data_IF_401133409560
#
_entry.id   IF_401133409560
#
_cell.length_a   1.000
_cell.length_b   1.000
_cell.length_c   1.000
_cell.angle_alpha   90.00
_cell.angle_beta   90.00
_cell.angle_gamma   90.00
#
_symmetry.space_group_name_H-M   'P 1'
#
loop_
_entity.id
_entity.type
_entity.pdbx_description
1 polymer ?
#
# COMPACT_ATOMS: atom_id res chain seq x y z
N UNK A 1 33.38 12.57 -7.71
CA UNK A 1 32.09 11.78 -7.79
C UNK A 1 31.96 11.21 -8.91
N UNK A 2 32.55 10.03 -9.62
CA UNK A 2 31.95 9.47 -11.05
C UNK A 2 30.59 8.97 -11.07
N UNK A 3 30.20 9.70 -12.13
CA UNK A 3 28.64 8.99 -12.07
C UNK A 3 28.70 7.61 -12.78
N UNK A 4 28.52 6.83 -11.66
CA UNK A 4 28.42 5.41 -12.48
C UNK A 4 26.91 5.55 -13.22
N UNK A 5 27.28 4.69 -14.63
CA UNK A 5 25.66 4.52 -15.15
C UNK A 5 25.22 3.80 -14.46
N UNK A 6 24.08 4.48 -14.14
CA UNK A 6 22.95 3.56 -13.20
C UNK A 6 22.08 2.39 -13.50
N UNK A 7 22.54 1.92 -14.94
CA UNK A 7 21.98 0.66 -15.02
C UNK A 7 23.20 -0.27 -15.31
N UNK A 8 24.54 -0.39 -14.81
CA UNK A 8 25.30 -1.16 -14.50
C UNK A 8 25.42 -1.80 -13.58
N UNK A 9 25.19 -3.15 -13.39
CA UNK A 9 25.22 -4.55 -11.99
C UNK A 9 26.53 -4.52 -11.38
N UNK A 10 27.77 -3.66 -12.18
CA UNK A 10 28.73 -3.42 -11.58
C UNK A 10 29.02 -2.58 -10.37
N UNK A 11 28.69 -1.44 -10.84
CA UNK A 11 28.45 0.18 -10.08
C UNK A 11 27.70 -0.07 -8.99
N UNK A 12 26.70 -1.54 -8.67
CA UNK A 12 25.73 -1.30 -7.91
C UNK A 12 26.57 -2.58 -6.67
N UNK A 13 27.47 -2.94 -7.14
CA UNK A 13 28.23 -4.01 -6.28
C UNK A 13 28.86 -3.29 -4.55
N UNK A 14 29.45 -2.36 -4.48
CA UNK A 14 29.56 -1.78 -3.28
C UNK A 14 28.79 -0.82 -2.61
N UNK A 15 27.75 -0.82 -3.03
CA UNK A 15 26.60 -0.49 -2.40
C UNK A 15 26.06 -1.49 -1.95
N UNK A 16 25.59 -2.88 -2.38
CA UNK A 16 25.32 -3.86 -1.87
C UNK A 16 26.19 -4.10 -0.45
N UNK A 17 27.62 -4.20 -0.83
CA UNK A 17 28.33 -4.75 -0.32
C UNK A 17 27.99 -4.09 1.62
N UNK A 18 28.08 -2.40 1.26
CA UNK A 18 27.64 -1.64 2.49
C UNK A 18 26.24 -2.23 3.13
N UNK A 19 25.06 -2.18 2.15
CA UNK A 19 23.77 -2.45 2.86
C UNK A 19 24.00 -3.69 3.63
N UNK A 20 24.56 -4.66 2.96
CA UNK A 20 24.98 -6.14 3.30
C UNK A 20 25.67 -5.81 4.86
N UNK A 21 26.71 -5.32 5.21
CA UNK A 21 27.55 -4.84 6.41
C UNK A 21 26.90 -4.49 7.36
N UNK A 22 25.59 -3.60 7.45
CA UNK A 22 25.07 -2.65 7.80
C UNK A 22 24.13 -3.63 8.43
N UNK A 23 23.57 -4.27 8.08
CA UNK A 23 22.44 -5.64 8.09
C UNK A 23 23.38 -6.45 9.09
N UNK A 24 24.10 -6.99 8.82
CA UNK A 24 25.13 -7.76 9.98
C UNK A 24 25.50 -7.12 11.26
N UNK A 25 25.07 -5.89 10.87
CA UNK A 25 25.36 -5.22 12.42
C UNK A 25 24.17 -4.35 12.94
N UNK A 26 22.48 -5.47 12.98
CA UNK A 26 22.29 -5.31 12.92
C UNK A 26 20.61 -3.48 12.52
N UNK A 27 21.42 -3.21 11.66
CA UNK A 27 21.04 -1.94 11.57
C UNK A 27 19.53 -1.98 10.21
N UNK A 28 18.57 -1.03 10.78
CA UNK A 28 17.77 -1.23 9.16
C UNK A 28 18.24 0.12 8.34
N UNK A 29 17.89 0.06 7.11
CA UNK A 29 17.79 1.11 5.81
C UNK A 29 16.87 1.11 4.83
N UNK A 30 16.37 1.93 5.06
CA UNK A 30 15.04 2.73 4.29
C UNK A 30 15.94 3.46 2.80
N UNK A 31 15.65 3.00 1.57
CA UNK A 31 16.42 2.89 0.67
C UNK A 31 14.98 3.80 0.03
N UNK A 32 15.02 5.48 -0.80
CA UNK A 32 14.24 6.07 -1.46
C UNK A 32 14.56 5.94 -2.54
N UNK A 33 13.42 5.80 -3.90
CA UNK A 33 13.87 5.50 -5.29
C UNK A 33 12.79 5.77 -5.79
N UNK A 34 12.67 6.84 -7.04
CA UNK A 34 11.65 7.01 -7.78
C UNK A 34 11.49 6.02 -8.79
N UNK A 35 10.04 5.72 -8.95
CA UNK A 35 9.88 5.19 -10.32
C UNK A 35 10.31 5.49 -11.80
N UNK A 36 10.68 4.57 -12.35
CA UNK A 36 10.68 4.69 -13.68
C UNK A 36 8.93 5.15 -14.55
N UNK A 37 9.35 5.45 -16.03
CA UNK A 37 8.04 6.00 -16.97
C UNK A 37 7.16 4.47 -17.01
N UNK A 38 7.86 3.30 -16.63
CA UNK A 38 7.33 1.81 -16.90
C UNK A 38 6.67 1.14 -15.44
N UNK A 39 6.47 2.34 -14.46
CA UNK A 39 6.20 1.93 -12.71
C UNK A 39 6.68 0.78 -12.44
N UNK A 40 8.58 0.46 -13.14
CA UNK A 40 9.50 -0.41 -12.40
C UNK A 40 10.49 0.37 -12.02
N UNK A 41 11.02 -0.23 -10.81
CA UNK A 41 12.30 0.89 -10.69
C UNK A 41 13.42 0.83 -11.30
N UNK A 42 13.95 1.99 -11.52
CA UNK A 42 14.83 2.47 -11.91
C UNK A 42 16.17 1.08 -11.72
N UNK A 43 17.41 0.94 -12.80
CA UNK A 43 18.47 0.32 -11.83
C UNK A 43 18.18 -1.21 -12.29
N UNK A 44 19.33 -2.16 -12.26
CA UNK A 44 19.42 -3.49 -12.10
C UNK A 44 18.14 -4.42 -11.11
N UNK A 45 17.90 -5.39 -11.54
CA UNK A 45 16.85 -6.22 -10.53
C UNK A 45 17.93 -6.57 -9.60
N UNK A 46 19.48 -6.52 -9.95
CA UNK A 46 20.45 -7.03 -8.35
C UNK A 46 20.13 -6.43 -7.34
N UNK A 47 19.42 -4.99 -7.50
CA UNK A 47 19.39 -4.14 -5.83
C UNK A 47 17.89 -4.72 -5.57
N UNK A 48 16.93 -5.46 -5.38
CA UNK A 48 15.93 -6.09 -5.31
C UNK A 48 16.50 -7.43 -4.53
N UNK A 49 17.55 -7.71 -4.48
CA UNK A 49 17.89 -8.88 -4.36
C UNK A 49 18.42 -9.16 -2.77
N UNK A 50 18.79 -7.95 -2.28
CA UNK A 50 19.48 -7.22 -0.94
C UNK A 50 18.15 -6.83 -0.30
N UNK A 51 16.93 -6.84 -0.38
CA UNK A 51 15.74 -5.45 -0.10
C UNK A 51 14.79 -7.27 0.90
N UNK A 52 14.53 -6.98 2.07
CA UNK A 52 13.54 -7.34 2.19
C UNK A 52 12.06 -7.36 2.28
N UNK A 53 11.83 -5.92 1.79
CA UNK A 53 10.16 -5.34 1.64
C UNK A 53 10.88 -4.55 0.57
N UNK A 54 9.60 -4.47 -0.25
CA UNK A 54 9.83 -3.12 -1.21
C UNK A 54 8.88 -3.03 -1.53
N UNK A 55 8.06 -1.52 -1.46
CA UNK A 55 7.00 -0.73 -1.09
C UNK A 55 7.28 -0.29 -2.48
N UNK A 56 6.12 -0.07 -3.24
CA UNK A 56 5.65 0.63 -4.11
C UNK A 56 4.40 1.77 -3.47
N UNK A 57 4.67 3.55 -3.67
CA UNK A 57 3.35 3.98 -3.82
C UNK A 57 2.97 5.03 -4.78
N UNK A 58 2.06 4.44 -5.58
CA UNK A 58 1.08 5.24 -6.39
C UNK A 58 0.04 6.48 -5.90
N UNK A 59 0.16 7.35 -6.91
CA UNK A 59 -1.06 8.36 -6.54
C UNK A 59 -2.59 7.63 -7.15
N UNK A 60 -3.21 7.46 -5.65
CA UNK A 60 -4.62 7.15 -6.45
C UNK A 60 -5.46 8.00 -7.47
N UNK A 61 -6.41 8.15 -8.21
CA UNK A 61 -6.78 8.45 -8.87
C UNK A 61 -8.33 9.20 -8.37
N UNK A 62 -8.25 8.96 -7.57
CA UNK A 62 -9.76 9.05 -6.52
C UNK A 62 -10.13 10.45 -6.11
N UNK A 63 -10.96 11.33 -6.58
CA UNK A 63 -11.07 12.85 -6.57
C UNK A 63 -10.96 13.25 -5.20
N UNK A 64 -9.77 13.58 -4.75
CA UNK A 64 -9.11 14.25 -3.52
C UNK A 64 -9.56 15.60 -2.89
N UNK A 65 -10.44 16.20 -2.10
CA UNK A 65 -10.06 17.37 -1.70
C UNK A 65 -8.41 18.07 -1.76
N UNK A 66 -8.96 19.45 -1.30
CA UNK A 66 -7.87 20.10 -1.26
C UNK A 66 -6.55 20.00 -0.24
N UNK A 67 -7.28 19.46 0.95
CA UNK A 67 -6.84 18.89 1.80
C UNK A 67 -6.67 17.56 2.09
N UNK A 68 -6.63 17.03 0.98
CA UNK A 68 -6.22 15.18 1.19
C UNK A 68 -5.54 14.66 0.07
N UNK A 69 -4.97 13.62 0.29
CA UNK A 69 -3.75 12.96 -0.42
C UNK A 69 -4.45 11.54 -0.57
N UNK A 70 -4.69 10.58 -1.20
CA UNK A 70 -4.63 9.50 -1.60
C UNK A 70 -4.06 8.57 -2.58
N UNK A 71 -3.07 7.81 -1.76
CA UNK A 71 -2.08 6.41 -2.36
C UNK A 71 -2.07 5.47 -2.40
N UNK A 72 -2.00 4.77 -3.48
CA UNK A 72 -2.23 3.24 -3.23
C UNK A 72 -0.61 2.63 -2.60
N UNK A 73 -0.62 1.94 -1.48
CA UNK A 73 0.79 1.21 -1.15
C UNK A 73 0.51 -0.14 -1.71
N UNK A 74 1.48 -1.08 -2.24
CA UNK A 74 1.68 -2.15 -2.58
C UNK A 74 2.94 -2.86 -2.28
N UNK A 75 2.89 -3.93 -1.72
CA UNK A 75 4.12 -4.65 -1.72
C UNK A 75 4.91 -5.74 -2.68
N UNK A 76 5.61 -5.00 -3.51
CA UNK A 76 6.12 -5.51 -4.80
C UNK A 76 7.14 -7.08 -4.31
N UNK A 77 7.46 -7.08 -2.93
CA UNK A 77 8.42 -7.99 -1.59
C UNK A 77 7.98 -7.97 -0.33
N UNK A 78 7.90 -9.24 0.45
CA UNK A 78 7.49 -9.07 1.54
C UNK A 78 8.53 -10.98 1.80
N UNK A 79 9.36 -10.06 2.74
CA UNK A 79 10.21 -11.63 2.91
C UNK A 79 9.16 -12.36 4.27
N UNK A 80 9.21 -11.22 5.22
CA UNK A 80 8.99 -11.57 6.35
C UNK A 80 7.69 -11.34 6.86
N UNK A 81 6.44 -10.82 5.90
CA UNK A 81 5.39 -11.27 6.31
C UNK A 81 4.08 -11.62 5.07
N UNK A 82 3.13 -11.72 5.18
CA UNK A 82 2.14 -12.65 4.11
C UNK A 82 0.59 -12.52 4.11
N UNK A 83 0.03 -12.57 3.42
CA UNK A 83 -1.49 -12.87 3.51
C UNK A 83 -1.95 -11.36 3.22
N UNK A 84 -2.98 -11.21 4.45
CA UNK A 84 -3.33 -9.98 4.68
C UNK A 84 -2.65 -8.57 4.79
N UNK A 85 -1.49 -9.22 5.85
CA UNK A 85 -0.37 -8.07 6.31
C UNK A 85 0.11 -7.47 4.69
N UNK A 86 -0.16 -8.12 3.91
CA UNK A 86 0.98 -8.08 2.42
C UNK A 86 0.30 -7.59 1.24
N UNK A 87 -1.61 -7.34 1.36
CA UNK A 87 -2.76 -6.81 0.87
C UNK A 87 -2.60 -5.52 0.14
N UNK A 88 -2.49 -5.37 -1.03
CA UNK A 88 -2.56 -3.68 -1.34
C UNK A 88 -3.27 -2.61 -0.71
N UNK A 89 -3.01 -1.40 0.20
CA UNK A 89 -3.83 -0.76 0.59
C UNK A 89 -4.02 0.79 0.14
N UNK A 90 -4.90 1.09 0.23
CA UNK A 90 -5.24 2.81 0.20
C UNK A 90 -4.88 3.72 1.70
N UNK A 91 -4.03 4.48 1.02
CA UNK A 91 -3.55 5.09 2.46
C UNK A 91 -4.23 6.99 2.04
N UNK A 92 -5.01 7.21 3.47
CA UNK A 92 -5.66 8.70 3.00
C UNK A 92 -4.96 9.63 4.12
N UNK A 93 -4.28 10.77 3.71
CA UNK A 93 -3.46 11.75 3.72
C UNK A 93 -4.77 13.09 4.21
N UNK A 94 -5.41 13.49 5.76
CA UNK A 94 -6.25 14.62 5.49
C UNK A 94 -5.50 15.47 6.41
N UNK A 95 -5.61 17.32 5.91
CA UNK A 95 -5.26 18.21 6.90
C UNK A 95 -6.22 18.66 7.14
N UNK A 96 -6.47 18.91 8.12
CA UNK A 96 -7.98 19.70 8.92
C UNK A 96 -7.38 20.41 9.95
N UNK A 97 -8.31 21.55 10.19
CA UNK A 97 -7.60 22.89 11.00
C UNK A 97 -5.71 22.55 11.45
N UNK A 98 -5.20 22.70 10.56
CA UNK A 98 -3.63 22.36 11.22
C UNK A 98 -3.14 21.02 11.24
N UNK A 99 -4.07 20.01 11.68
CA UNK A 99 -3.86 19.06 12.04
C UNK A 99 -3.94 17.93 11.07
N UNK A 100 -2.87 16.98 11.28
CA UNK A 100 -3.01 16.04 9.86
C UNK A 100 -3.59 14.80 10.45
N UNK A 101 -4.20 14.01 9.87
CA UNK A 101 -4.83 12.32 9.98
C UNK A 101 -4.58 10.99 9.11
N UNK A 102 -4.27 10.37 9.15
CA UNK A 102 -3.83 9.51 8.35
C UNK A 102 -5.21 8.06 8.80
N UNK A 103 -5.21 7.42 7.84
CA UNK A 103 -6.62 6.62 7.89
C UNK A 103 -6.10 4.92 6.72
N UNK A 104 -6.20 4.27 6.59
CA UNK A 104 -5.70 3.18 5.71
C UNK A 104 -7.03 2.00 5.46
N UNK A 105 -7.01 1.62 4.93
CA UNK A 105 -8.16 0.45 4.74
C UNK A 105 -7.37 -0.45 3.26
N UNK A 106 -7.91 -1.98 3.04
CA UNK A 106 -7.35 -2.51 2.04
C UNK A 106 -8.11 -1.68 0.63
N UNK A 107 -7.42 -2.11 -0.37
CA UNK A 107 -7.11 -2.26 -1.89
C UNK A 107 -9.29 -2.40 -2.08
N UNK A 108 -9.04 -3.72 -1.67
CA UNK A 108 -10.49 -4.74 -1.78
C UNK A 108 -11.47 -3.89 -1.12
N UNK A 109 -11.45 -3.78 0.25
CA UNK A 109 -12.36 -3.18 1.09
C UNK A 109 -12.84 -1.95 0.17
N UNK A 110 -12.13 -0.96 0.09
CA UNK A 110 -12.44 0.12 -1.15
C UNK A 110 -13.32 0.32 -2.30
N UNK A 111 -12.85 -1.10 -3.09
CA UNK A 111 -13.71 -1.45 -3.86
C UNK A 111 -14.66 -1.93 -3.65
N UNK A 112 -14.83 -2.58 -2.40
CA UNK A 112 -16.93 -3.04 -2.00
C UNK A 112 -17.40 -1.73 -1.83
N UNK A 113 -16.46 -0.72 -1.56
CA UNK A 113 -17.50 -0.02 -0.52
C UNK A 113 -17.90 1.06 -1.99
N UNK A 114 -16.64 1.38 -2.39
CA UNK A 114 -17.12 1.97 -3.63
C UNK A 114 -18.10 1.25 -4.68
N UNK A 115 -18.46 0.03 -4.86
CA UNK A 115 -19.23 -0.64 -5.47
C UNK A 115 -20.96 -0.41 -4.58
N UNK A 116 -20.65 -1.00 -3.63
CA UNK A 116 -22.18 -0.28 -2.48
C UNK A 116 -22.61 1.00 -2.95
N UNK A 117 -21.81 2.00 -2.98
CA UNK A 117 -22.54 3.20 -2.98
C UNK A 117 -22.65 3.55 -4.77
N UNK A 118 -21.79 3.35 -5.89
CA UNK A 118 -22.61 3.17 -6.77
C UNK A 118 -24.12 2.02 -6.88
N UNK A 119 -24.40 1.34 -6.76
CA UNK A 119 -25.16 0.20 -6.66
C UNK A 119 -26.59 1.50 -6.00
N UNK A 120 -26.14 1.63 -4.81
CA UNK A 120 -27.44 2.03 -4.06
C UNK A 120 -27.73 3.83 -4.86
N UNK A 121 -26.54 4.45 -5.36
CA UNK A 121 -27.11 5.50 -6.66
C UNK A 121 -28.24 4.78 -7.64
N UNK A 122 -28.06 4.05 -8.30
CA UNK A 122 -29.26 3.17 -8.38
C UNK A 122 -28.28 2.77 -10.09
N UNK A 123 -27.00 2.78 -10.07
CA UNK A 123 -26.07 2.63 -11.77
C UNK A 123 -26.24 1.30 -11.44
N UNK A 124 -26.48 0.76 -13.05
CA UNK A 124 -26.35 -0.31 -13.62
C UNK A 124 -25.17 -1.13 -13.20
N UNK A 125 -24.45 -2.82 -13.45
CA UNK A 125 -23.55 -3.41 -13.21
C UNK A 125 -22.55 -3.21 -14.27
N UNK A 126 -22.94 -3.29 -15.58
CA UNK A 126 -22.36 -2.31 -16.35
C UNK A 126 -21.77 -1.03 -16.63
N UNK A 127 -22.52 -0.42 -15.96
CA UNK A 127 -21.85 0.86 -15.73
C UNK A 127 -20.97 1.21 -14.93
N UNK A 128 -20.91 0.49 -13.81
CA UNK A 128 -20.33 0.72 -12.52
C UNK A 128 -19.02 -0.38 -12.86
N UNK A 129 -18.77 -1.27 -13.82
CA UNK A 129 -17.68 -1.96 -14.60
C UNK A 129 -16.63 -1.20 -15.08
N UNK A 130 -17.41 0.40 -16.08
CA UNK A 130 -16.86 0.92 -16.67
C UNK A 130 -16.40 1.81 -15.97
N UNK A 131 -17.22 2.54 -14.99
CA UNK A 131 -16.84 3.90 -13.83
C UNK A 131 -15.12 3.00 -13.37
N UNK A 132 -15.00 1.82 -12.41
CA UNK A 132 -14.05 1.54 -11.63
C UNK A 132 -13.31 0.63 -12.96
N UNK A 133 -13.24 0.66 -14.67
CA UNK A 133 -12.40 0.54 -15.23
C UNK A 133 -11.66 -1.29 -15.05
N UNK A 134 -13.43 -1.79 -14.42
CA UNK A 134 -12.94 -3.63 -14.52
C UNK A 134 -13.85 -3.84 -15.59
N UNK A 135 -13.72 -5.20 -15.46
CA UNK A 135 -14.39 -6.69 -16.58
C UNK A 135 -16.59 -6.62 -15.45
N UNK A 136 -17.08 -6.50 -16.42
CA UNK A 136 -18.48 -6.96 -15.32
C UNK A 136 -18.59 -8.27 -14.69
N UNK A 137 -17.71 -9.07 -15.35
CA UNK A 137 -17.19 -10.39 -14.39
C UNK A 137 -16.69 -10.01 -12.78
N UNK A 138 -15.84 -9.29 -12.44
CA UNK A 138 -15.05 -8.73 -11.30
C UNK A 138 -15.79 -8.25 -10.93
N UNK A 139 -16.70 -7.09 -11.10
CA UNK A 139 -17.85 -6.55 -10.44
C UNK A 139 -18.99 -7.35 -9.88
N UNK A 140 -19.55 -8.30 -11.36
CA UNK A 140 -20.19 -9.69 -10.39
C UNK A 140 -19.78 -10.54 -9.19
N UNK A 141 -18.51 -10.54 -9.55
CA UNK A 141 -18.11 -10.95 -8.14
C UNK A 141 -18.23 -10.37 -6.45
N UNK A 142 -17.54 -9.23 -6.64
CA UNK A 142 -17.16 -8.26 -5.76
C UNK A 142 -19.01 -7.74 -5.11
N UNK A 143 -19.66 -7.53 -6.07
CA UNK A 143 -21.20 -7.56 -5.57
C UNK A 143 -21.57 -8.93 -4.94
N UNK A 144 -21.36 -9.89 -5.19
CA UNK A 144 -21.58 -11.65 -4.31
C UNK A 144 -21.25 -10.63 -3.22
N UNK A 145 -19.89 -10.88 -2.54
CA UNK A 145 -19.37 -10.82 -1.47
C UNK A 145 -19.84 -9.18 -0.64
N UNK A 146 -19.76 -8.38 -1.38
CA UNK A 146 -20.77 -7.24 -0.71
C UNK A 146 -22.47 -7.84 -0.35
N UNK A 147 -22.99 -8.35 -1.20
CA UNK A 147 -24.28 -8.71 -0.40
C UNK A 147 -24.27 -9.90 0.57
N UNK A 148 -23.21 -10.82 0.37
CA UNK A 148 -22.90 -12.02 1.51
C UNK A 148 -22.29 -10.96 3.11
N UNK A 149 -21.61 -9.90 2.68
CA UNK A 149 -20.96 -9.07 3.83
C UNK A 149 -22.17 -8.63 4.46
N UNK A 150 -23.05 -7.74 3.65
CA UNK A 150 -24.37 -7.17 4.47
C UNK A 150 -25.47 -8.23 5.25
N UNK A 151 -25.40 -9.74 5.11
CA UNK A 151 -25.46 -10.75 6.26
C UNK A 151 -24.58 -11.13 7.26
N UNK A 152 -23.45 -10.59 7.40
CA UNK A 152 -22.49 -10.70 8.33
C UNK A 152 -22.66 -9.41 9.11
N UNK A 153 -23.16 -10.05 11.02
CA UNK A 153 -22.83 -8.84 11.71
C UNK A 153 -21.04 -8.73 11.94
N UNK A 154 -20.53 -7.58 11.86
CA UNK A 154 -19.27 -7.15 11.71
C UNK A 154 -18.79 -7.58 12.90
N UNK A 155 -17.72 -8.80 13.17
CA UNK A 155 -17.34 -9.38 14.53
C UNK A 155 -16.55 -7.77 14.76
N UNK A 156 -16.63 -7.39 15.75
CA UNK A 156 -16.01 -5.87 16.52
C UNK A 156 -14.70 -6.83 16.85
N UNK A 157 -13.24 -6.10 16.09
CA UNK A 157 -11.96 -6.47 16.68
C UNK A 157 -12.30 -5.55 17.58
N UNK A 158 -12.16 -6.23 19.04
CA UNK A 158 -11.38 -5.81 19.80
C UNK A 158 -10.05 -4.42 20.17
N UNK A 159 -10.23 -3.59 20.33
CA UNK A 159 -8.99 -2.30 20.24
C UNK A 159 -7.85 -2.90 21.23
N UNK A 160 -6.36 -2.82 20.73
CA UNK A 160 -5.39 -2.86 21.07
C UNK A 160 -5.40 -2.27 22.23
N UNK A 161 -5.18 -2.89 23.30
CA UNK A 161 -4.94 -2.46 24.76
C UNK A 161 -3.73 -1.62 24.58
N UNK A 162 -4.13 -0.17 25.13
CA UNK A 162 -2.59 0.66 25.54
C UNK A 162 -2.57 -0.25 26.56
N UNK A 163 -1.21 -0.48 26.36
CA UNK A 163 -0.14 -0.66 28.18
C UNK A 163 0.86 0.53 28.37
N UNK A 164 -0.30 0.87 29.53
CA UNK A 164 0.32 1.74 30.13
C UNK A 164 1.52 0.92 31.23
N UNK A 165 2.34 1.15 30.79
CA UNK A 165 3.64 0.80 31.72
C UNK A 165 3.93 2.00 32.30
N UNK A 166 3.74 1.94 33.80
CA UNK A 166 3.92 1.88 35.23
C UNK A 166 5.37 1.59 35.77
N UNK A 167 6.45 2.21 35.81
CA UNK A 167 7.14 2.04 36.18
C UNK A 167 7.40 3.13 37.41
N UNK A 168 6.92 2.62 38.64
CA UNK A 168 7.45 3.23 39.80
C UNK A 168 8.57 2.41 40.39
N UNK A 169 9.99 3.12 40.69
CA UNK A 169 11.01 2.97 41.18
C UNK A 169 10.50 3.01 42.77
N UNK A 170 11.69 2.13 42.95
CA UNK A 170 11.62 2.54 44.64
C UNK A 170 13.39 1.31 44.74
#
# INVERSE_FOLDING_TARGET
MRSGVENEAESWTPIQDWLLMHRWQGRSIILIHHEGKGGKPRGSSKREDVLDTMIGLRKHNDQCGKDESVFELTFSKARDFFGDDAEPMLIKLKVSNGQVSWAHETVHDARLERIRELRASGMKQKDIAKELGMTSGRVSQLMKEVIQGENVVPFRKSGAGASQGDRERD
#
